data_IF_793528929450
#
_entry.id   IF_793528929450
#
_cell.length_a   1.000
_cell.length_b   1.000
_cell.length_c   1.000
_cell.angle_alpha   90.00
_cell.angle_beta   90.00
_cell.angle_gamma   90.00
#
_symmetry.space_group_name_H-M   'P 1'
#
loop_
_entity.id
_entity.type
_entity.pdbx_description
1 polymer ?
#
# COMPACT_ATOMS: atom_id res chain seq x y z
N UNK A 1 -4.17 2.85 -17.22
CA UNK A 1 -5.26 3.11 -16.09
C UNK A 1 -4.64 4.05 -15.05
N UNK A 2 -3.49 3.89 -14.16
CA UNK A 2 -2.95 4.65 -13.11
C UNK A 2 -3.02 6.11 -13.40
N UNK A 3 -2.10 6.05 -14.90
CA UNK A 3 -1.81 7.87 -15.42
C UNK A 3 -3.22 8.24 -15.90
N UNK A 4 -4.22 7.95 -16.45
CA UNK A 4 -5.42 8.33 -16.91
C UNK A 4 -6.27 9.05 -15.31
N UNK A 5 -6.13 8.23 -14.72
CA UNK A 5 -6.84 8.49 -13.54
C UNK A 5 -6.08 9.28 -12.00
N UNK A 6 -4.85 9.63 -12.16
CA UNK A 6 -3.64 10.26 -10.99
C UNK A 6 -4.12 8.84 -9.66
N UNK A 7 -4.95 7.82 -9.95
CA UNK A 7 -4.74 7.53 -8.60
C UNK A 7 -3.83 5.56 -8.98
N UNK A 8 -3.39 4.69 -7.92
CA UNK A 8 -2.92 3.85 -8.03
C UNK A 8 -3.44 2.48 -8.31
N UNK A 9 -3.56 1.99 -9.57
CA UNK A 9 -4.24 0.43 -10.30
C UNK A 9 -3.20 -0.11 -10.13
N UNK A 10 -3.69 -1.36 -9.39
CA UNK A 10 -3.02 -2.78 -9.66
C UNK A 10 -3.52 -3.51 -10.32
N UNK A 11 -3.12 -4.68 -10.94
CA UNK A 11 -3.99 -5.82 -10.95
C UNK A 11 -3.41 -6.75 -10.10
N UNK A 12 -5.00 -7.19 -9.61
CA UNK A 12 -4.85 -8.64 -8.57
C UNK A 12 -5.30 -9.60 -9.67
N UNK A 13 -3.91 -10.49 -9.76
CA UNK A 13 -3.49 -11.95 -9.74
C UNK A 13 -4.81 -12.86 -9.25
N UNK A 14 -5.43 -12.98 -7.95
CA UNK A 14 -6.51 -13.34 -7.07
C UNK A 14 -7.54 -13.77 -7.90
N UNK A 15 -8.14 -12.62 -8.03
CA UNK A 15 -9.45 -12.09 -8.65
C UNK A 15 -9.22 -11.74 -10.11
N UNK A 16 -7.78 -12.10 -10.82
CA UNK A 16 -8.25 -12.07 -12.33
C UNK A 16 -8.62 -10.69 -12.68
N UNK A 17 -8.54 -9.28 -12.05
CA UNK A 17 -8.57 -8.12 -12.65
C UNK A 17 -8.49 -7.07 -12.42
N UNK A 18 -8.47 -5.58 -13.16
CA UNK A 18 -7.63 -4.35 -12.56
C UNK A 18 -8.58 -3.36 -10.74
N UNK A 19 -7.44 -3.41 -10.53
CA UNK A 19 -8.65 -2.78 -9.00
C UNK A 19 -7.38 -1.55 -9.05
N UNK A 20 -8.54 -0.19 -8.41
CA UNK A 20 -7.75 0.82 -7.63
C UNK A 20 -7.98 0.60 -5.86
N UNK A 21 -6.62 1.03 -5.65
CA UNK A 21 -6.17 0.84 -4.09
C UNK A 21 -7.25 1.73 -3.96
N UNK A 22 -8.09 0.85 -2.59
CA UNK A 22 -8.69 1.76 -1.86
C UNK A 22 -10.29 1.76 -2.49
N UNK A 23 -10.76 0.83 -3.10
CA UNK A 23 -12.13 1.61 -3.77
C UNK A 23 -13.03 0.52 -3.04
N UNK A 24 -12.86 -0.40 -2.28
CA UNK A 24 -14.06 -0.26 -1.11
C UNK A 24 -13.77 0.37 0.00
N UNK A 25 -12.77 0.66 0.22
CA UNK A 25 -12.18 0.77 2.15
C UNK A 25 -12.08 2.50 2.06
N UNK A 26 -12.14 3.51 0.82
CA UNK A 26 -11.67 4.60 0.84
C UNK A 26 -10.14 4.70 1.04
N UNK A 27 -9.70 3.84 0.96
CA UNK A 27 -8.20 4.18 1.56
C UNK A 27 -7.77 3.88 0.53
N UNK A 28 -7.55 5.15 -0.52
CA UNK A 28 -7.06 5.53 -1.68
C UNK A 28 -5.24 6.07 -1.79
N UNK A 29 -5.00 5.87 -3.00
CA UNK A 29 -3.51 6.29 -3.21
C UNK A 29 -3.54 7.22 -4.41
N UNK A 30 -3.71 8.46 -4.12
CA UNK A 30 -3.10 10.02 -5.39
C UNK A 30 -1.77 9.65 -5.80
N UNK A 31 -1.41 9.35 -7.16
CA UNK A 31 0.06 9.20 -7.53
C UNK A 31 0.50 10.86 -7.67
N UNK A 32 1.80 10.99 -7.01
CA UNK A 32 2.19 12.53 -7.55
C UNK A 32 3.39 12.04 -8.57
N UNK A 33 4.82 10.63 -8.19
CA UNK A 33 5.19 10.87 -9.18
C UNK A 33 5.04 9.15 -9.76
N UNK A 34 5.58 8.54 -10.93
CA UNK A 34 6.06 7.37 -11.38
C UNK A 34 7.34 7.33 -11.82
N UNK A 35 8.18 6.67 -10.90
CA UNK A 35 9.45 6.30 -11.44
C UNK A 35 9.63 4.87 -11.93
N UNK A 36 10.61 5.21 -12.44
CA UNK A 36 11.17 3.17 -13.11
C UNK A 36 12.63 3.34 -13.32
N UNK A 37 13.55 2.25 -12.94
CA UNK A 37 14.85 2.07 -12.78
C UNK A 37 15.16 2.12 -13.97
N UNK A 38 16.32 1.83 -14.71
CA UNK A 38 16.95 1.58 -16.29
C UNK A 38 16.40 0.35 -16.92
N UNK A 39 16.22 -0.57 -16.53
CA UNK A 39 16.42 -1.97 -16.90
C UNK A 39 14.73 -1.79 -16.41
N UNK A 40 13.75 -0.98 -16.15
CA UNK A 40 12.52 -0.96 -16.25
C UNK A 40 11.93 -2.19 -15.40
N UNK A 41 12.33 -2.73 -15.00
CA UNK A 41 11.82 -4.36 -14.13
C UNK A 41 10.91 -4.16 -13.03
N UNK A 42 10.85 -2.27 -12.35
CA UNK A 42 9.69 -2.45 -11.76
C UNK A 42 9.58 -0.65 -11.93
N UNK A 43 8.12 -0.37 -11.00
CA UNK A 43 8.48 1.04 -10.85
C UNK A 43 7.64 1.17 -9.17
N UNK A 44 8.28 3.11 -8.79
CA UNK A 44 8.12 3.12 -7.71
C UNK A 44 7.22 4.03 -8.10
N UNK A 45 5.82 4.28 -7.39
CA UNK A 45 4.88 5.53 -6.78
C UNK A 45 5.22 6.05 -5.98
N UNK A 46 5.63 7.33 -6.08
CA UNK A 46 5.71 8.34 -5.11
C UNK A 46 3.86 8.89 -4.88
N UNK A 47 3.33 8.48 -3.56
CA UNK A 47 1.77 9.06 -3.25
C UNK A 47 1.53 9.60 -2.37
N UNK A 48 0.27 10.16 -2.06
CA UNK A 48 -0.30 10.85 -1.20
C UNK A 48 -1.19 9.77 -0.52
N UNK A 49 -1.07 8.94 0.63
CA UNK A 49 -1.87 7.60 1.11
C UNK A 49 -3.23 8.57 1.56
N UNK A 50 -4.32 8.23 1.62
CA UNK A 50 -5.08 8.14 2.24
C UNK A 50 -5.68 7.21 3.71
N UNK A 51 -5.54 7.65 4.58
CA UNK A 51 -6.16 6.84 6.18
C UNK A 51 -4.75 5.87 6.01
N UNK A 52 -5.05 4.66 5.57
CA UNK A 52 -3.76 3.70 5.16
C UNK A 52 -3.73 2.71 4.26
N UNK A 53 -2.55 1.88 4.65
CA UNK A 53 -2.37 1.34 3.33
C UNK A 53 -2.36 0.09 3.51
N UNK A 54 -2.32 -0.44 4.72
CA UNK A 54 -2.33 -1.54 5.04
C UNK A 54 -3.90 -1.78 5.86
N UNK A 55 -4.19 -3.01 5.62
CA UNK A 55 -5.64 -3.66 6.00
C UNK A 55 -6.03 -3.83 7.73
N UNK A 56 -4.65 -4.09 8.35
CA UNK A 56 -4.62 -4.32 9.72
C UNK A 56 -4.65 -3.13 10.62
N UNK A 57 -4.81 -2.18 9.56
CA UNK A 57 -4.64 -0.53 10.50
C UNK A 57 -3.45 0.25 9.96
N UNK A 58 -2.49 0.01 9.50
CA UNK A 58 -1.02 0.66 9.65
C UNK A 58 -0.75 1.95 8.41
N UNK A 59 -0.47 2.29 8.54
CA UNK A 59 0.09 3.78 7.70
C UNK A 59 0.39 2.62 6.35
N UNK A 60 1.02 1.93 6.72
CA UNK A 60 2.20 1.00 6.16
C UNK A 60 1.70 -0.31 6.20
N UNK A 61 2.32 -1.50 5.35
CA UNK A 61 2.84 -2.88 5.69
C UNK A 61 3.88 -3.20 6.67
N UNK A 62 4.48 -2.26 6.17
CA UNK A 62 5.64 -2.60 6.93
C UNK A 62 6.18 -2.05 8.63
N UNK A 63 5.19 -2.66 9.38
CA UNK A 63 5.27 -1.94 10.64
C UNK A 63 5.62 -3.42 11.55
N UNK A 64 6.35 -4.15 11.57
CA UNK A 64 7.14 -4.91 11.91
C UNK A 64 8.47 -5.49 11.53
N UNK A 65 9.51 -5.77 12.08
CA UNK A 65 10.83 -5.78 12.13
C UNK A 65 11.06 -7.25 12.72
N UNK A 66 11.84 -7.87 11.68
CA UNK A 66 12.44 -9.28 12.33
C UNK A 66 13.61 -9.25 12.83
N UNK A 67 14.25 -9.29 14.31
CA UNK A 67 15.37 -9.28 15.02
C UNK A 67 15.84 -10.68 15.62
N UNK A 68 16.54 -10.55 15.36
CA UNK A 68 17.49 -11.93 16.07
C UNK A 68 17.23 -12.01 17.71
N UNK A 69 16.96 -12.98 18.40
CA UNK A 69 16.54 -13.42 19.39
C UNK A 69 15.00 -13.05 19.90
N UNK A 70 14.06 -12.64 19.03
CA UNK A 70 12.99 -11.94 18.99
C UNK A 70 11.65 -12.30 17.73
N UNK A 71 10.78 -13.04 17.85
CA UNK A 71 10.22 -13.06 16.71
C UNK A 71 9.88 -12.09 15.88
N UNK A 72 9.61 -11.23 16.26
CA UNK A 72 8.94 -9.75 15.46
C UNK A 72 8.62 -8.17 16.57
N UNK A 73 9.47 -7.42 16.39
CA UNK A 73 9.35 -5.79 16.60
C UNK A 73 8.66 -5.51 16.15
N UNK A 74 7.58 -4.48 16.89
CA UNK A 74 6.38 -3.14 15.89
C UNK A 74 7.77 -2.42 15.75
N UNK A 75 6.95 -1.55 14.55
CA UNK A 75 8.07 -0.16 14.08
C UNK A 75 7.04 0.61 14.55
N UNK A 76 7.84 2.49 14.81
CA UNK A 76 7.05 3.01 15.14
C UNK A 76 5.99 3.61 13.94
N UNK A 77 5.24 2.81 13.14
CA UNK A 77 4.55 3.17 12.02
C UNK A 77 2.97 3.08 12.61
N UNK A 78 2.52 4.81 12.57
CA UNK A 78 1.31 4.72 12.71
C UNK A 78 -0.25 4.09 12.55
N UNK A 79 -0.89 3.56 13.42
CA UNK A 79 -1.99 2.91 13.09
C UNK A 79 -3.35 3.53 12.92
N UNK A 80 -3.57 3.53 12.37
CA UNK A 80 -4.39 5.31 11.62
C UNK A 80 -6.14 4.57 11.84
N UNK A 81 -6.69 3.12 11.79
CA UNK A 81 -7.36 2.59 12.04
C UNK A 81 -7.50 1.18 12.87
N UNK A 82 -8.79 0.60 13.06
CA UNK A 82 -8.70 -0.50 13.90
C UNK A 82 -9.77 -1.50 12.96
N UNK A 83 -9.23 -2.18 12.15
CA UNK A 83 -10.34 -2.85 11.25
C UNK A 83 -11.37 -3.88 11.93
N UNK A 84 -12.38 -3.89 11.91
CA UNK A 84 -13.30 -5.06 12.49
C UNK A 84 -12.88 -6.16 12.55
N UNK A 85 -13.01 -6.77 13.36
CA UNK A 85 -12.81 -8.67 13.34
C UNK A 85 -13.53 -9.19 12.06
N UNK A 86 -13.34 -9.78 11.25
CA UNK A 86 -13.55 -10.43 10.09
C UNK A 86 -13.74 -11.74 10.37
#
# INVERSE_FOLDING_TARGET
MSLKTGYAHYFSRSRNQLWKKGDTSGHTQKILQILSPTDRSFLVYQVEQEVAACHEGYYSCFFRERMEGVTWKLLPVPRNFLPEKS
#
